data_IF_221243365856
#
_entry.id   IF_221243365856
#
_cell.length_a   1.000
_cell.length_b   1.000
_cell.length_c   1.000
_cell.angle_alpha   90.00
_cell.angle_beta   90.00
_cell.angle_gamma   90.00
#
_symmetry.space_group_name_H-M   'P 1'
#
loop_
_entity.id
_entity.type
_entity.pdbx_description
1 polymer ?
#
# COMPACT_ATOMS: atom_id res chain seq x y z
N UNK A 1 0.33 16.02 -4.36
CA UNK A 1 0.56 15.99 -2.93
C UNK A 1 0.84 14.23 -2.79
N UNK A 2 1.54 13.77 -1.97
CA UNK A 2 1.72 12.38 -1.93
C UNK A 2 1.79 12.21 -0.08
N UNK A 3 0.66 10.96 -0.08
CA UNK A 3 0.62 10.75 1.38
C UNK A 3 -0.12 9.12 1.17
N UNK A 4 -0.80 9.06 2.89
CA UNK A 4 -1.27 7.72 2.75
C UNK A 4 -2.85 8.19 3.38
N UNK A 5 -3.80 7.44 2.54
CA UNK A 5 -5.15 7.22 2.81
C UNK A 5 -5.11 7.39 5.02
N UNK A 6 -4.83 6.67 5.48
CA UNK A 6 -4.38 6.49 6.73
C UNK A 6 -3.06 6.43 7.10
N UNK A 7 -2.65 7.41 8.09
CA UNK A 7 -1.14 7.45 8.76
C UNK A 7 -1.11 6.69 9.54
N UNK A 8 -2.19 6.40 10.28
CA UNK A 8 -2.37 5.58 11.60
C UNK A 8 -1.81 4.08 11.44
N UNK A 9 -2.62 3.48 9.88
CA UNK A 9 -2.40 2.45 9.58
C UNK A 9 -1.27 1.85 8.85
N UNK A 10 -0.23 2.64 8.31
CA UNK A 10 0.74 2.90 8.12
C UNK A 10 2.03 2.42 9.25
N UNK A 11 1.83 2.40 10.43
CA UNK A 11 2.42 1.96 11.72
C UNK A 11 1.99 0.39 11.71
N UNK A 12 1.13 -0.06 11.48
CA UNK A 12 1.18 -1.28 11.30
C UNK A 12 2.50 -2.32 10.18
N UNK A 13 3.03 -1.75 9.59
CA UNK A 13 4.80 -2.27 8.78
C UNK A 13 5.42 -2.53 10.12
N UNK A 14 5.53 -1.74 10.94
CA UNK A 14 6.12 -2.17 12.42
C UNK A 14 6.20 -3.81 12.82
N UNK A 15 4.91 -4.18 12.38
CA UNK A 15 4.78 -5.37 12.78
C UNK A 15 5.64 -6.26 11.93
N UNK A 16 6.33 -5.75 10.73
CA UNK A 16 7.16 -6.85 10.30
C UNK A 16 8.66 -6.85 10.40
N UNK A 17 9.05 -6.32 12.00
CA UNK A 17 9.69 -6.81 12.54
C UNK A 17 9.58 -7.53 14.01
N UNK A 18 8.44 -7.93 14.08
CA UNK A 18 8.04 -9.27 14.46
C UNK A 18 8.56 -10.20 14.35
N UNK A 19 8.93 -10.66 13.45
CA UNK A 19 9.47 -12.09 12.53
C UNK A 19 10.92 -12.02 13.10
N UNK A 20 11.38 -10.65 13.00
CA UNK A 20 13.30 -10.38 13.12
C UNK A 20 13.50 -10.31 14.68
N UNK A 21 12.62 -9.86 15.53
CA UNK A 21 12.40 -10.11 17.08
C UNK A 21 12.50 -11.58 17.36
N UNK A 22 11.58 -11.99 17.07
CA UNK A 22 11.70 -13.79 17.30
C UNK A 22 12.87 -14.37 17.28
N UNK A 23 13.33 -13.52 16.01
CA UNK A 23 14.64 -14.67 15.29
C UNK A 23 15.70 -14.78 16.37
N UNK A 24 15.69 -13.49 16.72
CA UNK A 24 17.07 -12.34 17.71
C UNK A 24 16.94 -13.45 19.08
N UNK A 25 15.57 -13.22 19.76
CA UNK A 25 15.20 -14.27 20.97
C UNK A 25 16.03 -15.58 20.75
N UNK A 26 15.31 -16.16 20.04
CA UNK A 26 15.80 -18.33 19.49
C UNK A 26 16.85 -18.10 19.21
N UNK A 27 17.66 -17.06 18.81
CA UNK A 27 19.60 -17.59 18.37
C UNK A 27 20.11 -17.66 19.71
N UNK A 28 19.65 -17.17 20.67
CA UNK A 28 19.83 -17.01 22.64
C UNK A 28 19.85 -17.90 23.04
N UNK A 29 19.03 -19.03 22.53
CA UNK A 29 18.66 -20.58 23.37
C UNK A 29 19.28 -21.55 23.00
N UNK A 30 20.08 -21.77 21.99
CA UNK A 30 21.07 -22.34 21.39
C UNK A 30 22.32 -22.57 22.14
N UNK A 31 22.38 -23.19 23.54
CA UNK A 31 23.46 -23.62 24.28
C UNK A 31 23.85 -24.85 23.33
N UNK A 32 24.83 -25.29 22.98
CA UNK A 32 25.13 -26.25 22.73
C UNK A 32 25.74 -27.03 23.88
N UNK A 33 25.65 -28.50 23.92
CA UNK A 33 25.80 -29.49 25.25
C UNK A 33 26.84 -29.90 24.74
N UNK A 34 28.26 -30.41 25.17
CA UNK A 34 29.46 -30.94 24.78
C UNK A 34 29.44 -32.45 25.28
N UNK A 35 28.91 -32.92 24.06
CA UNK A 35 28.76 -34.46 24.19
C UNK A 35 29.78 -34.81 23.48
N UNK A 36 30.75 -36.35 23.85
CA UNK A 36 31.55 -36.88 23.01
C UNK A 36 31.37 -37.71 21.68
N UNK A 37 30.18 -38.28 21.63
CA UNK A 37 29.44 -38.25 20.20
C UNK A 37 29.37 -36.99 19.34
N UNK A 38 29.44 -35.99 19.58
CA UNK A 38 29.23 -35.17 18.38
C UNK A 38 29.75 -34.49 18.05
N UNK A 39 31.43 -34.74 18.16
CA UNK A 39 32.42 -35.11 17.45
C UNK A 39 32.38 -35.17 16.54
N UNK A 40 32.03 -36.00 16.00
CA UNK A 40 31.90 -37.14 15.17
C UNK A 40 30.79 -36.85 13.75
N UNK A 41 29.81 -36.15 14.30
CA UNK A 41 28.40 -35.24 13.60
C UNK A 41 28.71 -33.80 13.91
N UNK A 42 29.61 -33.50 14.04
CA UNK A 42 30.39 -31.91 13.88
C UNK A 42 30.85 -31.39 12.57
N UNK A 43 31.56 -32.53 11.91
CA UNK A 43 32.38 -32.79 10.84
C UNK A 43 31.27 -32.85 9.46
N UNK A 44 30.44 -33.35 9.77
CA UNK A 44 29.74 -34.09 8.56
C UNK A 44 28.56 -32.76 8.54
N UNK A 45 28.46 -32.07 9.58
CA UNK A 45 27.20 -30.85 9.22
C UNK A 45 28.14 -29.52 9.00
N UNK A 46 29.40 -29.21 8.65
CA UNK A 46 30.43 -27.85 8.73
C UNK A 46 30.05 -27.49 7.41
N UNK A 47 29.44 -28.14 6.84
CA UNK A 47 28.96 -27.96 5.01
C UNK A 47 27.52 -27.43 4.78
N UNK A 48 26.25 -28.53 5.59
CA UNK A 48 25.27 -28.54 5.70
C UNK A 48 24.72 -26.80 6.50
N UNK A 49 25.63 -26.05 7.17
CA UNK A 49 25.47 -25.29 8.37
C UNK A 49 25.14 -23.77 7.68
N UNK A 50 26.29 -23.90 6.56
CA UNK A 50 26.17 -22.84 5.72
C UNK A 50 24.85 -22.62 4.89
N UNK A 51 24.56 -23.47 4.35
CA UNK A 51 23.34 -23.79 3.85
C UNK A 51 22.20 -23.10 4.36
N UNK A 52 21.44 -23.82 5.27
CA UNK A 52 20.82 -23.56 6.42
C UNK A 52 20.90 -22.00 6.89
N UNK A 53 22.31 -21.28 6.98
CA UNK A 53 21.97 -20.03 7.62
C UNK A 53 21.51 -19.22 6.72
N UNK A 54 22.02 -19.43 5.06
CA UNK A 54 21.55 -18.39 4.09
C UNK A 54 20.39 -18.91 3.64
N UNK A 55 19.91 -20.43 3.86
CA UNK A 55 18.24 -20.40 3.68
C UNK A 55 17.14 -19.96 5.13
N UNK A 56 17.58 -19.88 6.26
CA UNK A 56 16.91 -19.07 6.78
C UNK A 56 16.93 -17.77 7.13
N UNK A 57 18.14 -17.26 6.68
CA UNK A 57 18.03 -15.74 6.02
C UNK A 57 17.27 -15.36 5.16
N UNK A 58 17.36 -16.01 4.00
CA UNK A 58 16.38 -16.06 2.62
C UNK A 58 14.64 -15.75 3.48
N UNK A 59 14.58 -17.36 4.06
CA UNK A 59 13.24 -17.19 4.37
C UNK A 59 12.79 -16.10 5.84
N UNK A 60 13.66 -15.78 6.51
CA UNK A 60 13.58 -14.32 7.65
C UNK A 60 13.02 -12.79 6.88
N UNK A 61 13.89 -13.12 5.35
CA UNK A 61 13.23 -11.89 4.77
C UNK A 61 12.36 -12.01 3.88
N UNK A 62 11.66 -12.85 3.46
CA UNK A 62 10.76 -13.42 2.62
C UNK A 62 9.69 -13.18 3.46
N UNK A 63 9.69 -13.62 5.04
CA UNK A 63 8.17 -13.38 6.01
C UNK A 63 8.24 -11.90 6.42
N UNK A 64 9.15 -11.43 6.74
CA UNK A 64 9.72 -10.17 6.79
C UNK A 64 8.47 -8.69 5.32
N UNK A 65 8.93 -9.48 4.47
CA UNK A 65 8.26 -8.37 3.24
C UNK A 65 6.99 -8.94 2.81
N UNK A 66 6.40 -10.75 3.14
CA UNK A 66 5.27 -10.21 3.25
C UNK A 66 4.15 -9.91 4.28
N UNK A 67 4.47 -9.68 5.21
CA UNK A 67 3.88 -8.81 6.35
C UNK A 67 4.17 -7.51 6.17
N UNK A 68 5.31 -6.57 5.84
CA UNK A 68 5.16 -5.10 5.18
C UNK A 68 4.52 -5.33 3.88
N UNK A 69 4.36 -6.42 2.97
CA UNK A 69 3.33 -5.75 1.64
C UNK A 69 1.98 -5.98 1.87
N UNK A 70 1.78 -6.82 3.10
CA UNK A 70 0.09 -6.87 3.51
C UNK A 70 0.30 -5.64 4.25
N UNK A 71 1.13 -4.88 5.03
CA UNK A 71 0.38 -3.64 5.51
C UNK A 71 0.35 -2.54 4.60
N UNK A 72 1.19 -2.25 3.70
CA UNK A 72 1.41 -1.66 2.16
C UNK A 72 0.11 -1.57 2.10
N UNK A 73 -0.55 -2.88 1.53
CA UNK A 73 -1.82 -3.23 1.07
C UNK A 73 -2.54 -2.44 1.35
N UNK A 74 -2.64 -2.70 2.98
CA UNK A 74 -4.03 -1.88 3.79
C UNK A 74 -3.85 -0.72 3.77
N UNK A 75 -2.67 -0.02 4.10
CA UNK A 75 -2.25 1.02 4.00
C UNK A 75 -2.53 1.89 2.84
N UNK A 76 -3.30 1.46 1.94
CA UNK A 76 -3.43 2.18 0.07
C UNK A 76 -2.62 3.50 -0.09
N UNK A 77 -1.07 3.36 -0.07
CA UNK A 77 -0.35 4.01 -0.56
C UNK A 77 -1.04 5.52 -1.41
N UNK A 78 -1.31 6.52 -1.80
CA UNK A 78 -1.45 7.15 -2.83
C UNK A 78 -0.09 7.99 -3.00
N UNK A 79 -0.05 7.24 -4.49
CA UNK A 79 1.26 7.92 -5.16
C UNK A 79 0.90 8.51 -6.05
N UNK A 80 0.80 10.16 -5.69
CA UNK A 80 0.40 10.95 -6.68
C UNK A 80 1.09 11.11 -7.99
N UNK A 81 0.75 11.39 -9.49
CA UNK A 81 1.54 11.45 -10.51
C UNK A 81 2.89 10.21 -10.68
N UNK A 82 3.15 9.40 -10.74
CA UNK A 82 4.02 8.75 -10.67
C UNK A 82 4.45 7.43 -10.67
N UNK A 83 5.40 6.67 -11.46
CA UNK A 83 5.39 5.40 -11.97
C UNK A 83 4.48 4.25 -11.38
N UNK A 84 4.22 4.40 -9.80
CA UNK A 84 2.92 3.93 -9.02
C UNK A 84 1.52 4.21 -9.32
N UNK A 85 1.53 5.18 -9.48
CA UNK A 85 -0.03 5.92 -9.66
C UNK A 85 -0.49 5.80 -10.81
N UNK A 86 0.79 5.89 -11.41
CA UNK A 86 -0.31 5.27 -13.03
C UNK A 86 -0.99 4.21 -13.17
N UNK A 87 0.10 2.92 -12.56
CA UNK A 87 -0.07 1.44 -12.32
C UNK A 87 -1.86 1.47 -11.41
N UNK A 88 -2.61 2.67 -10.71
CA UNK A 88 -3.70 2.91 -10.22
C UNK A 88 -4.24 3.78 -10.33
N UNK A 89 -4.40 4.13 -11.79
CA UNK A 89 -5.26 5.41 -12.17
C UNK A 89 -6.80 4.95 -11.61
N UNK A 90 -6.89 5.52 -10.76
CA UNK A 90 -8.60 5.54 -9.56
C UNK A 90 -9.51 6.34 -10.84
N UNK A 91 -10.41 5.15 -11.28
CA UNK A 91 -11.10 5.53 -11.71
C UNK A 91 -12.34 6.36 -10.85
N UNK A 92 -12.40 7.52 -11.16
CA UNK A 92 -13.25 8.60 -10.14
C UNK A 92 -14.89 8.46 -10.63
N UNK A 93 -16.06 7.86 -10.04
CA UNK A 93 -17.09 8.19 -10.07
C UNK A 93 -17.68 9.49 -10.42
N UNK A 94 -17.86 10.44 -11.33
CA UNK A 94 -18.83 11.25 -10.84
C UNK A 94 -20.02 11.46 -10.74
N UNK A 95 -21.17 11.58 -10.41
CA UNK A 95 -22.33 11.90 -10.27
C UNK A 95 -22.87 13.43 -9.99
N UNK A 96 -23.58 14.19 -11.19
CA UNK A 96 -23.87 15.15 -11.22
C UNK A 96 -25.19 15.50 -11.15
N UNK A 97 -25.62 15.93 -9.95
CA UNK A 97 -26.98 16.37 -9.55
C UNK A 97 -27.15 17.47 -10.16
N UNK A 98 -28.28 17.84 -10.67
CA UNK A 98 -28.69 19.16 -11.38
C UNK A 98 -30.06 19.41 -10.69
N UNK A 99 -30.54 20.49 -10.02
CA UNK A 99 -31.70 21.06 -9.87
C UNK A 99 -32.67 21.59 -10.88
N UNK A 100 -33.44 21.24 -10.92
CA UNK A 100 -34.76 21.57 -12.00
C UNK A 100 -35.98 22.13 -11.15
N UNK A 101 -35.88 22.23 -10.24
CA UNK A 101 -36.96 23.07 -9.45
C UNK A 101 -37.86 24.28 -9.89
N UNK A 102 -38.65 24.57 -9.62
CA UNK A 102 -39.56 25.81 -10.34
C UNK A 102 -38.71 27.10 -10.15
N UNK A 103 -38.19 27.63 -9.24
CA UNK A 103 -37.30 28.69 -9.15
C UNK A 103 -35.95 28.53 -10.37
N UNK A 104 -35.57 27.25 -10.73
CA UNK A 104 -34.61 27.44 -11.86
C UNK A 104 -34.73 28.06 -13.52
N UNK A 105 -36.44 28.13 -13.33
CA UNK A 105 -36.79 28.64 -14.62
C UNK A 105 -36.50 30.20 -14.52
N UNK A 106 -36.48 31.12 -13.36
CA UNK A 106 -36.17 32.77 -13.42
C UNK A 106 -34.98 32.95 -14.38
N UNK A 107 -35.38 33.74 -15.07
CA UNK A 107 -34.92 34.57 -15.94
C UNK A 107 -34.25 36.17 -15.76
N UNK A 108 -33.19 36.48 -15.47
CA UNK A 108 -32.64 37.18 -15.48
C UNK A 108 -31.89 38.14 -16.25
N UNK A 109 -32.19 37.54 -17.82
CA UNK A 109 -32.08 37.97 -18.58
C UNK A 109 -32.23 37.01 -19.94
N UNK A 110 -31.68 37.07 -21.21
CA UNK A 110 -31.97 36.07 -21.97
C UNK A 110 -31.70 34.41 -22.07
N UNK A 111 -30.68 34.24 -20.97
CA UNK A 111 -31.02 32.97 -20.55
C UNK A 111 -31.45 32.71 -18.95
N UNK A 112 -32.34 31.32 -18.77
CA UNK A 112 -32.71 30.77 -17.85
C UNK A 112 -31.36 30.60 -16.63
N UNK A 113 -31.98 30.86 -15.28
CA UNK A 113 -30.55 30.07 -14.30
C UNK A 113 -30.32 28.95 -14.62
N UNK A 114 -31.25 27.74 -14.98
CA UNK A 114 -30.89 26.28 -15.35
C UNK A 114 -30.14 26.28 -16.68
N UNK A 115 -30.16 27.25 -17.43
CA UNK A 115 -29.12 27.16 -19.14
C UNK A 115 -27.65 27.50 -18.40
N UNK A 116 -27.76 28.42 -17.21
CA UNK A 116 -26.70 28.63 -16.73
C UNK A 116 -25.92 27.31 -15.75
N UNK A 117 -26.67 26.99 -15.35
CA UNK A 117 -26.35 25.29 -14.06
C UNK A 117 -26.09 24.52 -15.47
N UNK A 118 -26.58 23.89 -16.49
CA UNK A 118 -26.28 23.72 -17.66
C UNK A 118 -25.07 23.68 -18.42
N UNK A 119 -24.50 25.02 -18.62
CA UNK A 119 -22.91 25.82 -19.00
C UNK A 119 -22.18 25.40 -18.13
N UNK A 120 -22.14 25.32 -17.21
CA UNK A 120 -21.43 25.30 -15.56
C UNK A 120 -21.32 23.79 -15.54
N UNK A 121 -21.94 23.37 -15.32
CA UNK A 121 -21.61 21.21 -15.96
C UNK A 121 -21.18 21.20 -16.56
N UNK A 122 -21.88 21.31 -18.17
CA UNK A 122 -20.68 21.58 -19.49
C UNK A 122 -19.04 21.16 -19.54
N UNK A 123 -19.24 22.71 -18.84
CA UNK A 123 -17.35 23.15 -17.96
C UNK A 123 -16.80 22.35 -17.22
N UNK A 124 -17.23 21.89 -16.05
CA UNK A 124 -16.77 21.15 -15.37
C UNK A 124 -16.22 19.65 -16.02
N UNK A 125 -17.32 18.90 -16.65
CA UNK A 125 -16.59 17.52 -17.25
C UNK A 125 -15.78 17.98 -18.61
N UNK A 126 -15.84 18.84 -19.12
CA UNK A 126 -14.57 19.56 -20.19
C UNK A 126 -13.24 19.75 -19.47
N UNK A 127 -13.40 20.22 -18.42
CA UNK A 127 -11.73 20.16 -17.36
C UNK A 127 -11.73 19.05 -16.74
N UNK A 128 -12.41 17.82 -16.77
CA UNK A 128 -12.28 16.62 -16.15
C UNK A 128 -11.37 15.93 -17.53
N UNK A 129 -12.14 15.82 -18.63
CA UNK A 129 -11.70 15.34 -19.86
C UNK A 129 -10.65 15.59 -20.23
N UNK A 130 -9.65 16.98 -19.99
CA UNK A 130 -8.39 17.57 -20.09
C UNK A 130 -7.55 16.81 -19.46
N UNK A 131 -7.92 16.26 -18.02
CA UNK A 131 -7.21 16.16 -17.20
C UNK A 131 -6.74 14.76 -17.09
N UNK A 132 -7.49 13.80 -18.08
CA UNK A 132 -7.30 12.62 -18.96
C UNK A 132 -6.43 12.35 -19.71
N UNK A 133 -5.61 13.76 -19.98
CA UNK A 133 -5.18 13.55 -21.25
C UNK A 133 -3.38 13.38 -20.46
#
# INVERSE_FOLDING_TARGET
MQGFVNPTLALGALLALVPLIIHLLNRRRHRPMAWGAMRFVEAAFKRTRRRMRMENLLLLLLRMAAVAALALAIARPFAGRGALGSLTEASRDLVLLLDGSASTGYRADIETTFDRIVRRAEAIVDRLDEGRG
#
